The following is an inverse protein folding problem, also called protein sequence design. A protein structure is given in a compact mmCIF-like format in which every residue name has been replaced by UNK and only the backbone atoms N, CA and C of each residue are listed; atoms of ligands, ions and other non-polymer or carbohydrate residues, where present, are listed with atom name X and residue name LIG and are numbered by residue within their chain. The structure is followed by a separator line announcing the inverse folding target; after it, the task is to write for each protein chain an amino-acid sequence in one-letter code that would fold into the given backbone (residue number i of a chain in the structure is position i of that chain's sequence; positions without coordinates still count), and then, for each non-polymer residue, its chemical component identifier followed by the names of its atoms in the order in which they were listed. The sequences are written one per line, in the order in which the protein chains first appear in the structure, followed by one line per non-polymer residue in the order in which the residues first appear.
data_IF_323362674480
#
_entry.id   IF_323362674480
#
_cell.length_a   1.000
_cell.length_b   1.000
_cell.length_c   1.000
_cell.angle_alpha   90.00
_cell.angle_beta   90.00
_cell.angle_gamma   90.00
#
_symmetry.space_group_name_H-M   'P 1'
#
loop_
_entity.id
_entity.type
_entity.pdbx_description
1 polymer ?
#
# COMPACT_ATOMS: atom_id res chain seq x y z
N UNK A 1 4.61 11.77 2.63
CA UNK A 1 5.17 12.16 1.26
C UNK A 1 3.65 12.51 0.01
N UNK A 2 4.97 13.08 -1.22
CA UNK A 2 4.04 13.17 -2.41
C UNK A 2 3.06 12.47 -2.61
N UNK A 3 2.95 11.03 -2.86
CA UNK A 3 1.95 9.96 -3.11
C UNK A 3 1.15 9.90 -1.71
N UNK A 4 1.27 10.53 -0.89
CA UNK A 4 0.09 10.45 -0.03
C UNK A 4 -1.13 11.49 -0.46
N UNK A 5 -0.29 12.59 -0.88
CA UNK A 5 -0.76 13.64 -0.77
C UNK A 5 -1.90 13.70 -2.24
N UNK A 6 -1.12 13.31 -3.24
CA UNK A 6 -1.71 12.74 -4.32
C UNK A 6 -3.43 11.85 -4.13
N UNK A 7 -2.78 10.52 -3.61
CA UNK A 7 -4.03 9.86 -3.12
C UNK A 7 -4.90 10.65 -2.59
N UNK A 8 -4.92 11.31 -1.43
CA UNK A 8 -6.11 12.30 -1.09
C UNK A 8 -6.91 13.26 -1.45
N UNK A 9 -6.17 13.65 -2.55
CA UNK A 9 -6.43 14.70 -3.95
C UNK A 9 -7.33 13.37 -4.73
N UNK A 10 -7.39 11.83 -4.59
CA UNK A 10 -7.58 11.53 -6.09
C UNK A 10 -6.80 11.62 -6.89
N UNK A 11 -5.75 12.34 -7.25
CA UNK A 11 -4.84 11.98 -8.19
C UNK A 11 -4.03 10.61 -8.28
N UNK A 12 -4.79 9.09 -8.35
CA UNK A 12 -4.47 7.67 -8.08
C UNK A 12 -2.85 7.58 -9.27
N UNK A 13 -2.59 8.24 -10.59
CA UNK A 13 -1.70 7.57 -10.90
C UNK A 13 -0.37 8.07 -10.65
N UNK A 14 -0.87 9.59 -10.67
CA UNK A 14 0.87 10.33 -9.68
C UNK A 14 1.01 9.48 -8.64
N UNK A 15 0.20 9.26 -7.83
CA UNK A 15 0.25 8.70 -6.27
C UNK A 15 0.98 6.96 -6.73
N UNK A 16 0.87 6.70 -7.95
CA UNK A 16 1.10 5.14 -7.72
C UNK A 16 2.21 5.25 -8.60
N UNK A 17 3.02 6.03 -9.41
CA UNK A 17 3.92 6.44 -9.79
C UNK A 17 5.51 6.95 -8.97
N UNK A 18 4.69 7.30 -8.05
CA UNK A 18 5.42 7.99 -7.00
C UNK A 18 6.03 6.73 -5.89
N UNK A 19 5.07 5.78 -5.38
CA UNK A 19 5.09 4.63 -5.07
C UNK A 19 5.76 3.76 -5.56
N UNK A 20 6.03 3.33 -7.29
CA UNK A 20 6.40 2.80 -7.78
C UNK A 20 8.05 3.16 -7.65
N UNK A 21 8.18 4.06 -7.31
CA UNK A 21 9.52 4.70 -7.57
C UNK A 21 10.38 4.82 -6.61
N UNK A 22 9.58 4.49 -5.40
CA UNK A 22 10.36 4.28 -3.80
C UNK A 22 10.39 3.00 -3.47
N UNK A 23 9.67 2.01 -4.48
CA UNK A 23 9.70 0.77 -4.04
C UNK A 23 10.98 -0.01 -5.38
N UNK A 24 11.42 0.70 -6.46
CA UNK A 24 12.41 0.39 -7.50
C UNK A 24 13.73 0.56 -5.95
N UNK A 25 13.60 1.89 -5.07
CA UNK A 25 14.89 1.71 -4.53
C UNK A 25 15.08 0.81 -3.32
N UNK A 26 13.91 0.59 -2.69
CA UNK A 26 13.83 -0.47 -1.76
C UNK A 26 12.09 -0.96 -2.17
N UNK A 27 12.45 -2.15 -2.19
CA UNK A 27 11.09 -2.98 -2.63
C UNK A 27 10.28 -3.82 -1.05
N UNK A 28 10.89 -3.66 -0.34
CA UNK A 28 10.00 -3.82 1.13
C UNK A 28 9.71 -2.48 1.73
N UNK A 29 10.11 -1.30 1.33
CA UNK A 29 9.33 -0.16 1.96
C UNK A 29 7.88 0.17 2.35
N UNK A 30 7.96 -0.04 3.22
CA UNK A 30 6.50 -0.35 3.85
C UNK A 30 5.82 0.77 3.89
N UNK A 31 6.11 1.94 4.17
CA UNK A 31 4.80 2.86 4.00
C UNK A 31 4.45 3.05 2.42
N UNK A 32 5.48 2.59 1.25
CA UNK A 32 4.67 2.51 -0.29
C UNK A 32 4.31 1.65 -0.05
N UNK A 33 4.30 0.12 0.61
CA UNK A 33 3.56 -0.91 0.50
C UNK A 33 2.08 -0.45 1.16
N UNK A 34 1.98 -0.22 2.60
CA UNK A 34 0.72 0.05 2.98
C UNK A 34 -0.32 1.21 1.92
N UNK A 35 0.30 2.17 1.65
CA UNK A 35 -0.46 2.74 0.28
C UNK A 35 -0.72 2.32 -0.74
N UNK A 36 -0.47 1.35 -1.02
CA UNK A 36 0.02 0.97 -2.38
C UNK A 36 -1.44 0.08 -1.98
N UNK A 37 -1.37 -0.94 -0.80
CA UNK A 37 -2.67 -1.56 -0.27
C UNK A 37 -3.95 -0.86 -0.18
N UNK A 38 -4.07 0.43 0.27
CA UNK A 38 -5.12 1.42 0.37
C UNK A 38 -5.50 1.45 -1.11
N UNK A 39 -4.81 1.69 -1.72
CA UNK A 39 -4.86 2.23 -3.28
C UNK A 39 -5.40 1.01 -4.27
N UNK A 40 -5.04 -0.29 -4.27
CA UNK A 40 -5.72 -1.77 -4.35
C UNK A 40 -7.17 -1.86 -4.08
N UNK A 41 -7.11 -1.34 -2.31
CA UNK A 41 -8.42 -1.46 -1.48
C UNK A 41 -9.27 -0.17 -2.36
N UNK A 42 -9.51 0.55 -2.42
CA UNK A 42 -10.14 2.10 -3.10
C UNK A 42 -10.23 1.25 -4.61
N UNK A 43 -9.85 0.60 -5.12
CA UNK A 43 -10.13 0.33 -6.81
C UNK A 43 -10.87 -1.67 -6.83
N UNK A 44 -11.03 -1.51 -5.79
CA UNK A 44 -11.33 -2.93 -5.47
C UNK A 44 -11.00 -4.42 -6.45
N UNK A 45 -9.62 -4.10 -5.90
CA UNK A 45 -8.41 -5.25 -6.00
C UNK A 45 -8.15 -6.33 -5.19
N UNK A 46 -8.51 -7.03 -4.21
CA UNK A 46 -8.63 -7.44 -3.29
C UNK A 46 -7.24 -8.05 -3.16
N UNK A 47 -7.31 -9.00 -4.55
CA UNK A 47 -5.91 -10.02 -4.30
C UNK A 47 -4.47 -9.09 -4.21
N UNK A 48 -4.36 -7.88 -4.86
CA UNK A 48 -3.40 -6.80 -5.17
C UNK A 48 -3.56 -6.20 -3.73
N UNK A 49 -4.21 -5.80 -2.80
CA UNK A 49 -4.18 -5.13 -1.76
C UNK A 49 -3.24 -5.95 -0.64
N UNK A 50 -4.24 -7.44 -0.62
CA UNK A 50 -3.83 -8.49 0.15
C UNK A 50 -2.41 -9.09 -0.18
N UNK A 51 -1.89 -8.88 -0.99
CA UNK A 51 -0.17 -8.93 -1.26
C UNK A 51 0.38 -7.92 -1.12
N UNK A 52 -0.02 -6.60 -0.90
CA UNK A 52 0.69 -4.98 -0.69
C UNK A 52 0.92 -5.58 1.24
N UNK A 53 -0.29 -6.07 1.59
CA UNK A 53 -0.44 -5.73 3.11
C UNK A 53 0.27 -6.87 3.87
N UNK A 54 0.57 -8.02 2.99
CA UNK A 54 0.92 -9.33 3.63
C UNK A 54 2.53 -9.17 3.23
N UNK A 55 2.76 -8.57 2.29
CA UNK A 55 4.42 -8.10 2.62
C UNK A 55 4.68 -7.06 3.59
N UNK A 56 3.69 -6.22 3.86
CA UNK A 56 4.22 -5.01 5.21
C UNK A 56 4.64 -6.24 6.64
N UNK A 57 3.78 -6.88 6.48
CA UNK A 57 3.83 -8.04 7.86
C UNK A 57 4.91 -8.82 7.90
N UNK A 58 5.28 -8.89 7.04
CA UNK A 58 6.88 -9.72 7.17
C UNK A 58 8.13 -8.98 7.47
N UNK A 59 8.00 -8.03 7.69
CA UNK A 59 8.50 -6.77 8.27
C UNK A 59 8.27 -6.34 9.83
N UNK A 60 6.88 -5.88 9.49
CA UNK A 60 6.41 -5.41 10.64
C UNK A 60 5.32 -6.31 11.20
N UNK A 61 5.31 -7.43 11.68
CA UNK A 61 4.13 -8.22 12.03
C UNK A 61 3.37 -7.87 13.01
N UNK A 62 3.50 -7.22 13.92
CA UNK A 62 2.50 -6.27 15.01
C UNK A 62 2.04 -5.20 14.62
N UNK A 63 1.49 -4.95 13.23
CA UNK A 63 1.44 -3.53 12.83
C UNK A 63 -0.28 -4.04 12.96
N UNK A 64 -1.21 -3.32 13.71
CA UNK A 64 -2.61 -4.07 13.76
C UNK A 64 -3.37 -3.57 12.68
N UNK A 65 -3.16 -1.95 12.59
CA UNK A 65 -4.27 -1.66 11.36
C UNK A 65 -3.49 -2.14 10.11
N UNK A 66 -2.80 -2.74 9.55
CA UNK A 66 -2.48 -3.38 8.62
C UNK A 66 -2.72 -4.69 8.11
N UNK A 67 -2.83 -5.41 9.36
CA UNK A 67 -3.31 -6.86 9.80
C UNK A 67 -4.83 -6.75 9.58
N UNK A 68 -5.35 -6.21 10.13
CA UNK A 68 -6.66 -5.63 10.22
C UNK A 68 -7.25 -5.35 8.60
N UNK A 69 -6.39 -4.42 7.60
CA UNK A 69 -6.53 -4.11 6.61
C UNK A 69 -6.24 -5.38 5.04
N UNK A 70 -5.48 -6.01 5.37
CA UNK A 70 -5.18 -7.59 5.05
C UNK A 70 -5.99 -8.28 5.16
N UNK A 71 -6.85 -8.60 6.78
CA UNK A 71 -7.80 -9.71 7.07
C UNK A 71 -8.94 -8.91 5.72
N UNK A 72 -9.55 -7.77 5.97
CA UNK A 72 -10.80 -6.92 5.19
C UNK A 72 -10.49 -7.37 4.15
N UNK A 73 -9.65 -7.56 3.21
CA UNK A 73 -9.13 -7.80 1.89
C UNK A 73 -9.23 -9.23 1.38
N UNK A 74 -9.05 -10.18 2.42
CA UNK A 74 -9.12 -11.74 2.25
C UNK A 74 -9.81 -12.82 2.02
#
# INVERSE_FOLDING_TARGET
GRARAYKQLGYFGPAIEDLQAALRLDAMHYPSLVLLGEVFEYFERPDLAFNAYSKVLTIHPFLEDVKSARDRVA
#
